data_IF_253292635151
#
_entry.id   IF_253292635151
#
_cell.length_a   1.000
_cell.length_b   1.000
_cell.length_c   1.000
_cell.angle_alpha   90.00
_cell.angle_beta   90.00
_cell.angle_gamma   90.00
#
_symmetry.space_group_name_H-M   'P 1'
#
loop_
_entity.id
_entity.type
_entity.pdbx_description
1 polymer ?
#
# COMPACT_ATOMS: atom_id res chain seq x y z
N UNK A 1 -18.46 -14.96 -34.39
CA UNK A 1 -18.42 -14.18 -34.39
C UNK A 1 -18.93 -12.99 -33.28
N UNK A 2 -18.02 -12.68 -32.53
CA UNK A 2 -18.84 -11.97 -31.31
C UNK A 2 -18.46 -10.68 -31.20
N UNK A 3 -19.54 -9.46 -31.09
CA UNK A 3 -19.30 -8.22 -31.77
C UNK A 3 -19.04 -7.75 -30.15
N UNK A 4 -17.98 -7.11 -30.16
CA UNK A 4 -17.80 -5.91 -28.67
C UNK A 4 -18.55 -4.99 -28.81
N UNK A 5 -18.73 -4.65 -27.07
CA UNK A 5 -19.40 -3.69 -27.14
C UNK A 5 -19.01 -2.05 -27.27
N UNK A 6 -19.62 -1.47 -28.00
CA UNK A 6 -19.02 0.33 -28.15
C UNK A 6 -19.48 0.83 -26.87
N UNK A 7 -18.17 1.94 -26.86
CA UNK A 7 -18.20 2.97 -25.49
C UNK A 7 -19.33 3.97 -26.03
N UNK A 8 -20.37 4.22 -24.69
CA UNK A 8 -20.72 4.86 -24.67
C UNK A 8 -20.25 6.75 -25.07
N UNK A 9 -21.01 7.34 -26.15
CA UNK A 9 -20.03 8.56 -26.36
C UNK A 9 -20.84 9.87 -25.00
N UNK A 10 -19.74 10.65 -24.79
CA UNK A 10 -19.93 11.62 -23.65
C UNK A 10 -20.78 12.76 -24.08
N UNK A 11 -21.83 13.17 -23.50
CA UNK A 11 -22.62 14.37 -23.82
C UNK A 11 -21.97 15.32 -23.48
N UNK A 12 -22.29 16.38 -24.57
CA UNK A 12 -21.42 17.78 -24.99
C UNK A 12 -21.92 18.88 -24.07
N UNK A 13 -21.62 19.30 -23.35
CA UNK A 13 -21.43 20.67 -22.53
C UNK A 13 -22.37 21.59 -22.88
N UNK A 14 -23.32 21.72 -23.25
CA UNK A 14 -23.53 23.18 -23.30
C UNK A 14 -23.95 24.58 -22.49
N UNK A 15 -22.73 25.26 -22.37
CA UNK A 15 -22.15 26.38 -21.45
C UNK A 15 -23.91 27.66 -21.79
N UNK A 16 -24.54 27.74 -20.43
CA UNK A 16 -25.69 28.49 -20.42
C UNK A 16 -25.01 29.61 -19.40
N UNK A 17 -25.03 31.57 -19.79
CA UNK A 17 -25.17 32.10 -19.44
C UNK A 17 -25.87 32.27 -17.66
N UNK A 18 -25.51 33.46 -17.03
CA UNK A 18 -25.88 33.90 -15.97
C UNK A 18 -27.05 34.87 -16.31
N UNK A 19 -28.57 35.03 -15.40
CA UNK A 19 -28.79 35.88 -15.31
C UNK A 19 -28.87 37.15 -14.18
N UNK A 20 -28.54 38.38 -14.61
CA UNK A 20 -28.38 39.91 -13.75
C UNK A 20 -29.65 40.24 -13.40
N UNK A 21 -29.15 41.08 -12.53
CA UNK A 21 -29.75 42.12 -11.88
C UNK A 21 -31.19 41.71 -10.92
N UNK A 22 -31.09 42.69 -9.36
CA UNK A 22 -31.84 43.78 -8.28
C UNK A 22 -32.31 43.07 -6.98
N UNK A 23 -32.08 43.55 -5.94
CA UNK A 23 -31.98 45.07 -5.91
C UNK A 23 -31.69 45.36 -4.41
N UNK A 24 -30.74 46.37 -4.62
CA UNK A 24 -30.09 47.49 -3.20
C UNK A 24 -31.19 47.69 -2.09
N UNK A 25 -30.82 47.59 -1.09
CA UNK A 25 -31.82 47.90 0.13
C UNK A 25 -30.73 48.69 1.47
N UNK A 26 -30.61 49.94 1.25
CA UNK A 26 -30.11 50.61 2.95
C UNK A 26 -30.32 50.93 3.68
N UNK A 27 -29.50 51.28 4.60
CA UNK A 27 -29.15 52.34 5.88
C UNK A 27 -30.39 51.91 6.85
N UNK A 28 -29.29 51.94 7.74
CA UNK A 28 -29.48 52.97 9.21
C UNK A 28 -28.41 52.80 10.55
N UNK A 29 -27.36 53.84 10.45
CA UNK A 29 -27.01 54.05 12.01
C UNK A 29 -27.21 54.02 13.14
N UNK A 30 -26.43 53.52 14.06
CA UNK A 30 -26.99 53.58 15.56
C UNK A 30 -26.90 53.09 16.58
N UNK A 31 -24.94 54.05 16.88
CA UNK A 31 -24.61 53.74 18.83
C UNK A 31 -23.94 52.59 19.29
N UNK A 32 -23.00 52.96 19.42
CA UNK A 32 -21.66 52.50 20.57
C UNK A 32 -22.64 52.53 21.89
N UNK A 33 -22.37 51.54 23.53
CA UNK A 33 -20.89 52.02 23.64
C UNK A 33 -20.57 50.90 24.39
N UNK A 34 -18.58 51.23 24.43
CA UNK A 34 -17.51 50.71 25.36
C UNK A 34 -17.57 49.42 26.03
N UNK A 35 -16.19 49.52 26.34
CA UNK A 35 -15.38 48.18 27.41
C UNK A 35 -15.38 47.03 27.07
N UNK A 36 -14.06 46.37 27.21
CA UNK A 36 -13.53 46.08 28.95
C UNK A 36 -11.98 46.12 28.81
N UNK A 37 -11.29 46.22 29.77
CA UNK A 37 -11.12 46.24 31.37
C UNK A 37 -9.66 45.52 30.91
N UNK A 38 -8.53 45.85 31.21
CA UNK A 38 -7.48 44.85 31.29
C UNK A 38 -7.35 44.75 32.96
N UNK A 39 -6.92 43.39 33.35
CA UNK A 39 -6.46 42.47 34.12
C UNK A 39 -5.05 41.91 34.20
N UNK A 40 -4.73 43.05 34.83
CA UNK A 40 -3.11 42.17 35.42
C UNK A 40 -3.54 40.95 36.01
N UNK A 41 -2.60 39.66 36.17
CA UNK A 41 -2.64 39.11 37.09
C UNK A 41 -0.85 37.91 37.14
N UNK A 42 -0.41 38.49 38.30
CA UNK A 42 0.98 37.31 38.07
C UNK A 42 0.69 36.70 39.16
N UNK A 43 1.53 35.94 39.11
CA UNK A 43 2.48 35.02 39.82
C UNK A 43 1.45 33.15 39.73
N UNK A 44 2.67 31.95 38.98
CA UNK A 44 3.28 31.57 39.96
C UNK A 44 4.22 30.17 39.29
N UNK A 45 5.37 30.35 39.45
CA UNK A 45 6.33 29.31 39.12
C UNK A 45 5.89 27.79 39.58
N UNK A 46 5.48 27.26 38.96
CA UNK A 46 5.20 25.74 39.48
C UNK A 46 6.22 24.92 38.54
N UNK A 47 7.56 24.70 39.03
CA UNK A 47 8.70 23.43 38.80
C UNK A 47 7.50 22.39 38.48
N UNK A 48 7.23 22.33 36.93
CA UNK A 48 6.85 20.75 37.06
C UNK A 48 7.75 19.32 37.28
N UNK A 49 7.95 18.64 38.10
CA UNK A 49 8.77 17.60 38.12
C UNK A 49 7.97 16.87 37.79
N UNK A 50 9.03 16.71 36.30
CA UNK A 50 8.84 15.51 35.33
C UNK A 50 8.89 14.02 35.79
N UNK A 51 7.37 13.16 35.65
CA UNK A 51 7.31 11.87 36.32
C UNK A 51 7.89 11.36 35.07
N UNK A 52 8.34 10.12 34.91
CA UNK A 52 8.82 8.83 34.15
C UNK A 52 7.98 8.10 33.51
N UNK A 53 6.58 8.95 32.72
CA UNK A 53 5.58 7.87 32.83
C UNK A 53 4.38 8.56 31.84
N UNK A 54 4.31 8.65 30.68
CA UNK A 54 3.35 8.67 29.98
C UNK A 54 3.81 8.62 28.33
N UNK A 55 3.31 8.36 27.70
CA UNK A 55 2.87 7.57 26.24
C UNK A 55 2.69 8.40 25.52
N UNK A 56 3.73 9.76 25.12
CA UNK A 56 3.58 10.04 24.36
C UNK A 56 2.74 9.79 22.57
N UNK A 57 1.86 10.28 22.62
CA UNK A 57 1.07 10.07 21.22
C UNK A 57 2.33 9.39 19.56
N UNK A 58 2.35 8.42 19.72
CA UNK A 58 3.19 7.85 18.55
C UNK A 58 2.55 8.24 17.35
N UNK A 59 1.48 9.17 17.02
CA UNK A 59 1.11 10.06 16.24
C UNK A 59 1.65 11.60 16.26
N UNK A 60 2.51 11.67 17.07
CA UNK A 60 3.60 13.28 17.00
C UNK A 60 5.17 13.30 16.18
N UNK A 61 4.71 12.32 15.66
CA UNK A 61 5.96 11.78 14.82
C UNK A 61 5.89 13.27 13.80
N UNK A 62 7.26 13.65 12.79
CA UNK A 62 6.93 14.99 12.42
C UNK A 62 6.12 14.80 11.00
N UNK A 63 5.67 16.06 10.26
CA UNK A 63 4.84 15.53 9.17
C UNK A 63 5.26 14.61 7.51
N UNK A 64 4.91 14.02 7.39
CA UNK A 64 6.25 13.91 5.45
C UNK A 64 6.36 15.11 5.33
N UNK A 65 7.62 14.91 4.99
CA UNK A 65 7.92 16.33 4.63
C UNK A 65 7.33 16.87 3.75
N UNK A 66 7.42 18.25 4.28
CA UNK A 66 6.59 19.45 4.01
C UNK A 66 6.60 19.57 2.95
N UNK A 67 5.92 19.84 1.94
CA UNK A 67 6.37 19.81 0.13
C UNK A 67 5.04 18.53 -0.55
N UNK A 68 4.95 19.37 -1.61
CA UNK A 68 4.05 18.23 -2.10
C UNK A 68 5.14 16.61 -2.85
N UNK A 69 4.84 15.63 -3.45
CA UNK A 69 5.73 14.62 -3.72
C UNK A 69 6.54 15.15 -5.19
N UNK A 70 8.06 14.54 -4.58
CA UNK A 70 8.54 14.77 -6.33
C UNK A 70 8.97 13.35 -6.99
N UNK A 71 8.84 13.39 -8.31
CA UNK A 71 8.70 12.11 -9.16
C UNK A 71 10.21 12.78 -9.16
N UNK A 72 11.02 11.84 -9.23
CA UNK A 72 12.47 11.23 -8.98
C UNK A 72 12.85 10.53 -10.32
N UNK A 73 14.47 10.28 -10.74
CA UNK A 73 14.86 9.48 -11.52
C UNK A 73 15.38 8.55 -10.74
N UNK A 74 14.96 7.22 -10.58
CA UNK A 74 15.89 6.47 -9.37
C UNK A 74 16.66 5.30 -10.32
N UNK A 75 17.58 4.78 -10.01
CA UNK A 75 18.52 3.79 -10.13
C UNK A 75 18.74 2.50 -10.13
N UNK A 76 18.77 1.56 -10.68
CA UNK A 76 19.43 -0.14 -9.98
C UNK A 76 20.06 -0.01 -8.98
N UNK A 77 21.02 0.87 -9.21
CA UNK A 77 22.07 1.28 -7.50
C UNK A 77 21.68 1.12 -6.86
N UNK A 78 20.78 2.49 -7.24
CA UNK A 78 20.12 2.91 -5.73
C UNK A 78 19.08 1.34 -5.05
N UNK A 79 18.24 0.83 -5.67
CA UNK A 79 17.79 0.01 -4.94
C UNK A 79 18.61 -1.41 -4.52
N UNK A 80 19.27 -1.84 -5.68
CA UNK A 80 20.35 -3.16 -5.02
C UNK A 80 21.07 -2.51 -3.66
N UNK A 81 21.60 -1.13 -3.51
CA UNK A 81 22.15 -0.58 -2.19
C UNK A 81 21.70 -0.94 -1.35
N UNK A 82 20.31 0.20 -1.16
CA UNK A 82 19.38 -0.20 -0.36
C UNK A 82 19.15 -1.77 0.29
N UNK A 83 18.87 -2.25 -0.81
CA UNK A 83 18.90 -3.70 -0.74
C UNK A 83 20.15 -4.79 0.05
N UNK A 84 20.94 -4.54 -0.47
CA UNK A 84 22.21 -5.23 0.24
C UNK A 84 22.59 -4.82 1.87
N UNK A 85 21.87 -2.95 2.21
CA UNK A 85 22.63 -2.49 3.49
C UNK A 85 21.30 -2.99 4.16
N UNK A 86 20.32 -3.43 3.89
CA UNK A 86 18.90 -4.15 4.57
C UNK A 86 18.93 -5.45 5.03
N UNK A 87 19.48 -6.39 4.30
CA UNK A 87 19.94 -7.71 3.95
C UNK A 87 21.21 -8.16 3.62
N UNK A 88 22.31 -7.69 4.24
CA UNK A 88 24.31 -8.30 4.25
C UNK A 88 23.72 -9.53 4.17
N UNK A 89 22.93 -10.56 4.71
CA UNK A 89 22.96 -11.74 4.68
C UNK A 89 22.41 -12.66 3.62
N UNK A 90 21.34 -12.02 2.89
CA UNK A 90 20.89 -12.52 1.93
C UNK A 90 21.87 -13.18 0.55
N UNK A 91 21.10 -14.39 0.57
CA UNK A 91 22.06 -15.25 -0.04
C UNK A 91 21.52 -15.17 -1.69
N UNK A 92 22.60 -15.75 -2.86
CA UNK A 92 22.33 -15.78 -4.25
C UNK A 92 21.06 -16.72 -4.31
N UNK A 93 19.78 -16.28 -5.28
CA UNK A 93 18.86 -16.82 -5.59
C UNK A 93 18.56 -17.08 -7.06
N UNK A 94 17.74 -18.13 -7.45
CA UNK A 94 18.00 -18.90 -8.64
C UNK A 94 16.86 -18.23 -9.09
N UNK A 95 16.49 -18.08 -10.93
CA UNK A 95 15.18 -17.43 -11.06
C UNK A 95 13.95 -18.23 -11.16
N UNK A 96 13.72 -19.29 -10.05
CA UNK A 96 12.71 -20.60 -10.05
C UNK A 96 12.67 -20.22 -8.74
N UNK A 97 13.33 -19.09 -7.77
CA UNK A 97 12.92 -19.38 -6.22
C UNK A 97 12.17 -17.81 -6.12
N UNK A 98 11.82 -17.12 -6.74
CA UNK A 98 11.08 -15.92 -7.21
C UNK A 98 9.88 -16.20 -8.67
N UNK A 99 8.52 -16.49 -8.79
CA UNK A 99 7.74 -16.40 -9.96
C UNK A 99 7.13 -15.33 -9.70
N UNK A 100 6.99 -14.28 -10.48
CA UNK A 100 6.09 -13.19 -11.36
C UNK A 100 5.15 -13.60 -12.05
N UNK A 101 4.35 -13.51 -11.66
CA UNK A 101 2.61 -13.63 -12.72
C UNK A 101 2.00 -12.57 -13.65
N UNK A 102 2.40 -12.22 -14.65
CA UNK A 102 2.17 -10.94 -15.51
C UNK A 102 0.70 -10.38 -15.03
N UNK A 103 1.06 -9.16 -14.49
CA UNK A 103 -0.28 -8.55 -14.45
C UNK A 103 -0.62 -7.56 -15.95
N UNK A 104 -1.85 -7.32 -16.42
CA UNK A 104 -1.99 -6.07 -17.04
C UNK A 104 -1.36 -4.81 -17.30
N UNK A 105 -1.57 -4.32 -15.79
CA UNK A 105 -0.81 -3.19 -15.75
C UNK A 105 0.19 -2.83 -14.60
N UNK A 106 0.30 -3.73 -13.71
CA UNK A 106 1.83 -3.83 -13.46
C UNK A 106 2.70 -4.68 -13.57
N UNK A 107 3.86 -4.35 -13.81
CA UNK A 107 4.98 -4.96 -14.10
C UNK A 107 6.09 -5.48 -13.05
N UNK A 108 5.82 -5.60 -11.97
CA UNK A 108 6.74 -5.75 -10.54
C UNK A 108 8.29 -6.28 -11.04
N UNK A 109 8.37 -6.68 -12.26
CA UNK A 109 9.91 -7.20 -12.46
C UNK A 109 10.40 -6.42 -13.11
N UNK A 110 10.05 -5.05 -13.09
CA UNK A 110 11.04 -3.76 -13.45
C UNK A 110 11.61 -3.78 -12.20
N UNK A 111 10.82 -3.46 -10.75
CA UNK A 111 11.42 -3.25 -9.83
C UNK A 111 11.86 -4.33 -8.83
N UNK A 112 11.96 -5.68 -9.50
CA UNK A 112 12.99 -6.71 -8.99
C UNK A 112 14.41 -7.09 -9.57
N UNK A 113 14.15 -6.52 -11.08
CA UNK A 113 15.32 -6.12 -11.64
C UNK A 113 15.98 -5.08 -10.95
N UNK A 114 15.47 -3.99 -10.53
CA UNK A 114 16.39 -3.11 -10.08
C UNK A 114 16.80 -3.31 -8.69
N UNK A 115 15.95 -3.90 -7.82
CA UNK A 115 16.65 -4.49 -6.64
C UNK A 115 17.56 -5.96 -6.68
N UNK A 116 17.86 -6.52 -8.12
CA UNK A 116 18.79 -7.39 -8.54
C UNK A 116 18.55 -8.83 -8.22
N UNK A 117 16.95 -9.11 -7.85
CA UNK A 117 16.38 -10.35 -8.10
C UNK A 117 16.10 -10.85 -9.05
N UNK A 118 16.76 -12.31 -9.01
CA UNK A 118 16.31 -13.48 -10.00
C UNK A 118 15.23 -14.23 -9.97
N UNK A 119 14.53 -14.42 -11.29
CA UNK A 119 12.75 -14.25 -11.22
C UNK A 119 12.60 -14.48 -12.72
N UNK A 120 11.64 -15.47 -12.79
CA UNK A 120 10.73 -15.74 -13.31
C UNK A 120 9.46 -15.14 -14.08
N UNK A 121 9.61 -14.96 -15.25
CA UNK A 121 8.16 -14.42 -15.38
C UNK A 121 7.01 -15.12 -16.19
N UNK A 122 6.00 -15.46 -15.79
CA UNK A 122 4.94 -16.17 -16.24
C UNK A 122 3.62 -15.55 -17.05
N UNK A 123 2.75 -15.90 -17.71
CA UNK A 123 1.19 -15.38 -17.99
C UNK A 123 0.77 -16.24 -17.15
N UNK A 124 -0.65 -15.88 -16.50
CA UNK A 124 -1.57 -16.13 -15.92
C UNK A 124 -2.50 -18.01 -16.12
N UNK A 125 -2.15 -17.70 -17.27
CA UNK A 125 -2.55 -18.94 -18.20
C UNK A 125 -1.23 -20.14 -18.19
N UNK A 126 -0.13 -19.81 -18.19
CA UNK A 126 0.84 -20.28 -17.79
C UNK A 126 1.28 -21.28 -16.45
N UNK A 127 0.48 -20.48 -15.38
CA UNK A 127 0.52 -20.82 -13.94
C UNK A 127 -0.08 -22.05 -13.75
N UNK A 128 -1.40 -22.42 -14.38
CA UNK A 128 -1.25 -23.99 -14.07
C UNK A 128 -0.14 -25.11 -14.80
N UNK A 129 0.70 -24.62 -15.70
CA UNK A 129 1.59 -25.41 -15.82
C UNK A 129 3.24 -25.47 -15.44
N UNK A 130 3.38 -24.52 -14.60
CA UNK A 130 4.36 -24.09 -13.73
C UNK A 130 4.62 -24.80 -12.89
N UNK A 131 6.01 -25.45 -12.40
CA UNK A 131 6.25 -26.07 -11.83
C UNK A 131 6.17 -24.48 -10.25
N UNK A 132 6.29 -25.33 -8.67
CA UNK A 132 6.10 -23.92 -7.75
C UNK A 132 7.13 -24.51 -6.85
N UNK A 133 8.46 -26.22 -7.25
CA UNK A 133 8.85 -26.60 -6.04
C UNK A 133 9.66 -26.28 -5.68
N UNK A 134 10.28 -25.19 -6.15
CA UNK A 134 11.56 -24.69 -5.74
C UNK A 134 11.18 -23.07 -5.59
N UNK A 135 10.21 -22.67 -5.49
CA UNK A 135 9.32 -20.97 -5.51
C UNK A 135 9.42 -21.13 -4.69
N UNK A 136 9.86 -19.46 -3.14
CA UNK A 136 9.84 -18.99 -2.21
C UNK A 136 8.78 -18.18 -2.58
N UNK A 137 9.15 -17.30 -3.20
CA UNK A 137 7.51 -16.35 -4.05
C UNK A 137 7.18 -16.18 -5.06
N UNK A 138 5.58 -16.47 -4.82
CA UNK A 138 5.10 -16.21 -6.37
C UNK A 138 4.04 -14.63 -6.02
N UNK A 139 4.64 -14.19 -6.81
CA UNK A 139 4.19 -12.11 -7.20
C UNK A 139 2.57 -12.37 -8.03
N UNK A 140 1.90 -11.84 -8.06
CA UNK A 140 0.33 -11.94 -8.72
C UNK A 140 0.00 -10.24 -8.82
N UNK A 141 0.61 -9.77 -10.12
CA UNK A 141 0.90 -8.38 -10.26
C UNK A 141 -0.55 -8.19 -10.82
N UNK A 142 -1.09 -6.53 -10.64
CA UNK A 142 -2.57 -6.28 -11.43
C UNK A 142 -2.46 -5.92 -12.78
N UNK A 143 -4.06 -6.65 -12.85
CA UNK A 143 -5.14 -6.75 -12.81
C UNK A 143 -5.42 -8.25 -12.55
N UNK A 144 -4.38 -9.14 -13.41
CA UNK A 144 -4.31 -10.58 -13.38
C UNK A 144 -5.47 -11.37 -13.17
N UNK A 145 -6.23 -11.88 -14.45
CA UNK A 145 -7.24 -12.19 -14.25
C UNK A 145 -6.71 -13.65 -13.97
N UNK A 146 -6.72 -14.25 -12.72
CA UNK A 146 -6.55 -15.76 -12.48
C UNK A 146 -7.36 -16.84 -12.64
N UNK A 147 -7.06 -17.95 -14.08
CA UNK A 147 -8.03 -18.63 -14.47
C UNK A 147 -8.02 -19.27 -12.79
N UNK A 148 -9.86 -19.78 -13.03
CA UNK A 148 -10.08 -20.92 -11.62
C UNK A 148 -9.01 -22.06 -11.37
N UNK A 149 -8.71 -22.56 -12.07
CA UNK A 149 -8.11 -23.50 -12.53
C UNK A 149 -6.49 -23.32 -11.23
N UNK A 150 -6.20 -22.01 -11.74
CA UNK A 150 -4.92 -22.01 -11.06
C UNK A 150 -5.30 -21.47 -9.40
N UNK A 151 -6.11 -21.04 -9.36
CA UNK A 151 -6.25 -20.44 -7.43
C UNK A 151 -6.09 -21.44 -6.58
N UNK A 152 -6.37 -22.69 -7.30
CA UNK A 152 -6.03 -23.90 -6.24
C UNK A 152 -4.46 -24.43 -5.88
N UNK A 153 -4.12 -23.97 -7.10
CA UNK A 153 -2.09 -23.87 -7.31
C UNK A 153 -1.87 -22.72 -6.25
N UNK A 154 -2.15 -21.25 -6.43
CA UNK A 154 -2.33 -20.59 -5.85
C UNK A 154 -2.35 -20.55 -3.95
N UNK A 155 -3.65 -21.15 -3.97
CA UNK A 155 -3.74 -21.65 -2.34
C UNK A 155 -3.00 -22.83 -2.01
N UNK A 156 -2.93 -23.72 -2.46
CA UNK A 156 -1.81 -24.87 -2.23
C UNK A 156 -0.56 -24.52 -2.18
N UNK A 157 0.42 -23.44 -3.05
CA UNK A 157 1.50 -23.20 -2.70
C UNK A 157 1.78 -22.25 -1.34
N UNK A 158 0.75 -20.99 -0.74
CA UNK A 158 0.96 -20.76 0.08
C UNK A 158 0.45 -21.73 1.49
N UNK A 159 -0.10 -22.38 1.47
CA UNK A 159 -0.70 -23.64 2.74
C UNK A 159 0.67 -24.50 2.50
N UNK A 160 1.30 -25.11 1.85
CA UNK A 160 2.93 -25.46 1.62
C UNK A 160 4.03 -24.58 2.37
N UNK A 161 3.61 -23.81 2.38
CA UNK A 161 5.18 -22.42 3.07
C UNK A 161 5.76 -21.67 1.89
N UNK A 162 5.12 -21.45 0.70
CA UNK A 162 5.15 -20.32 0.15
C UNK A 162 5.08 -19.23 0.75
N UNK A 163 5.49 -17.72 0.02
CA UNK A 163 4.48 -16.13 0.27
C UNK A 163 4.21 -16.09 -1.02
N UNK A 164 3.27 -15.17 -1.05
CA UNK A 164 2.65 -14.32 -1.73
C UNK A 164 2.21 -13.01 -2.06
N UNK A 165 2.50 -12.35 -2.76
CA UNK A 165 2.17 -11.21 -3.18
C UNK A 165 1.39 -11.09 -4.41
N UNK A 166 0.28 -9.77 -3.77
CA UNK A 166 -0.62 -9.62 -4.49
C UNK A 166 -0.63 -7.90 -4.86
N UNK A 167 -0.75 -7.14 -6.04
CA UNK A 167 -0.79 -6.11 -6.02
C UNK A 167 -2.60 -5.74 -6.98
N UNK A 168 -3.45 -4.52 -5.87
CA UNK A 168 -4.16 -4.02 -6.43
C UNK A 168 -5.87 -4.61 -6.86
N UNK A 169 -5.96 -5.07 -8.55
CA UNK A 169 -7.23 -5.83 -8.78
C UNK A 169 -6.83 -7.02 -8.61
N UNK A 170 -5.71 -7.30 -8.40
CA UNK A 170 -5.87 -9.16 -7.63
C UNK A 170 -6.29 -9.40 -6.39
N UNK A 171 -6.56 -7.97 -5.60
CA UNK A 171 -7.67 -8.95 -4.30
C UNK A 171 -8.50 -9.52 -4.96
N UNK A 172 -9.52 -9.02 -5.55
CA UNK A 172 -10.82 -9.63 -5.93
C UNK A 172 -10.51 -10.46 -6.79
N UNK A 173 -9.72 -10.30 -7.68
CA UNK A 173 -8.96 -11.49 -9.12
C UNK A 173 -8.52 -12.69 -8.72
N UNK A 174 -7.86 -12.69 -7.46
CA UNK A 174 -6.78 -13.58 -7.07
C UNK A 174 -7.14 -14.09 -5.67
N UNK A 175 -6.64 -13.05 -4.54
CA UNK A 175 -6.60 -13.53 -3.24
C UNK A 175 -7.88 -13.67 -2.73
N UNK A 176 -8.62 -13.21 -2.73
CA UNK A 176 -9.90 -13.11 -1.77
C UNK A 176 -10.93 -14.40 -2.90
N UNK A 177 -10.37 -14.72 -3.75
CA UNK A 177 -10.97 -16.47 -4.34
C UNK A 177 -10.22 -17.52 -3.93
N UNK A 178 -8.69 -17.15 -3.85
CA UNK A 178 -7.36 -18.02 -3.87
C UNK A 178 -7.57 -18.66 -2.37
N UNK A 179 -7.34 -17.32 -1.71
CA UNK A 179 -7.83 -17.38 0.01
C UNK A 179 -8.97 -16.58 1.03
N UNK A 180 -10.05 -17.22 0.52
CA UNK A 180 -11.09 -16.30 1.41
C UNK A 180 -11.01 -16.50 2.34
N UNK A 181 -11.83 -15.21 3.26
CA UNK A 181 -12.05 -15.34 4.43
C UNK A 181 -10.97 -14.27 5.28
N UNK A 182 -10.09 -13.73 5.00
CA UNK A 182 -9.18 -13.12 5.10
C UNK A 182 -9.20 -11.14 5.17
N UNK A 183 -9.10 -11.23 3.93
CA UNK A 183 -9.56 -9.51 3.27
C UNK A 183 -10.07 -9.70 1.82
N UNK A 184 -10.93 -9.33 1.66
CA UNK A 184 -11.72 -8.82 0.40
C UNK A 184 -11.82 -7.46 0.13
N UNK A 185 -11.99 -7.12 -1.40
CA UNK A 185 -12.56 -5.62 -2.16
C UNK A 185 -13.67 -5.44 -1.37
N UNK A 186 -13.69 -4.09 -0.62
CA UNK A 186 -15.16 -3.58 -0.20
C UNK A 186 -16.14 -2.71 -1.55
N UNK A 187 -15.85 -3.12 -2.71
CA UNK A 187 -16.60 -2.12 -3.79
C UNK A 187 -16.24 -1.18 -4.02
N UNK A 188 -15.24 -0.20 -2.80
CA UNK A 188 -15.21 1.01 -3.74
C UNK A 188 -13.74 1.36 -3.81
N UNK A 189 -13.09 1.58 -4.90
CA UNK A 189 -11.92 2.23 -5.02
C UNK A 189 -11.21 3.67 -4.82
N UNK A 190 -10.18 3.68 -4.69
CA UNK A 190 -9.52 5.29 -4.77
C UNK A 190 -9.84 6.22 -5.52
N UNK A 191 -9.74 7.28 -5.28
CA UNK A 191 -10.09 8.60 -5.68
C UNK A 191 -9.30 9.14 -6.16
N UNK A 192 -8.34 8.96 -5.90
CA UNK A 192 -6.58 9.60 -5.46
C UNK A 192 -5.75 9.23 -5.97
N UNK A 193 -4.68 9.70 -7.00
CA UNK A 193 -3.67 9.25 -7.79
C UNK A 193 -2.47 9.20 -6.35
N UNK A 194 -2.11 9.65 -5.47
CA UNK A 194 -1.62 9.62 -4.84
C UNK A 194 -1.95 10.18 -3.26
N UNK A 195 -1.54 9.47 -2.01
CA UNK A 195 -2.06 9.95 -0.69
C UNK A 195 -0.56 9.52 -0.20
N UNK A 196 -1.18 10.31 1.59
CA UNK A 196 -0.25 10.15 3.04
C UNK A 196 0.07 8.39 3.15
N UNK A 197 1.12 7.81 3.32
CA UNK A 197 1.40 6.62 3.50
C UNK A 197 2.21 6.96 4.89
N UNK A 198 1.02 5.98 6.13
CA UNK A 198 1.93 5.74 7.72
C UNK A 198 1.87 4.39 7.90
N UNK A 199 3.58 4.45 8.17
CA UNK A 199 3.48 2.43 8.50
C UNK A 199 2.82 2.22 9.96
N UNK A 200 1.90 1.38 10.58
CA UNK A 200 1.25 0.88 11.40
C UNK A 200 2.61 0.23 12.51
N UNK A 201 3.89 1.26 13.00
CA UNK A 201 4.93 0.88 13.79
C UNK A 201 3.89 0.46 14.96
N UNK A 202 3.19 -0.81 15.52
CA UNK A 202 3.14 -0.95 16.77
C UNK A 202 4.63 -1.68 17.53
N UNK A 203 5.54 -1.49 17.97
CA UNK A 203 6.32 -1.92 18.51
C UNK A 203 5.94 -3.06 19.41
N UNK A 204 4.83 -3.47 19.83
CA UNK A 204 4.57 -4.52 20.07
C UNK A 204 4.03 -6.00 19.14
N UNK A 205 3.66 -5.80 18.01
CA UNK A 205 3.42 -6.25 16.62
C UNK A 205 4.75 -7.10 16.68
N UNK A 206 5.77 -7.75 17.03
CA UNK A 206 7.22 -8.34 16.88
C UNK A 206 6.74 -9.05 15.48
N UNK A 207 6.03 -10.08 15.43
CA UNK A 207 6.26 -10.54 13.88
C UNK A 207 6.16 -10.09 12.51
N UNK A 208 6.21 -8.62 12.36
CA UNK A 208 6.16 -8.15 11.32
C UNK A 208 7.14 -7.20 11.00
N UNK A 209 8.37 -7.03 12.39
CA UNK A 209 8.97 -6.46 12.20
C UNK A 209 10.23 -6.35 11.16
N UNK A 210 10.52 -7.54 10.58
CA UNK A 210 11.19 -7.77 9.22
C UNK A 210 10.77 -7.30 8.04
N UNK A 211 8.94 -6.88 7.74
CA UNK A 211 8.77 -6.09 6.89
C UNK A 211 9.04 -4.84 6.58
N UNK A 212 9.35 -4.05 8.29
CA UNK A 212 9.08 -2.60 8.30
C UNK A 212 10.32 -2.90 8.59
N UNK A 213 11.94 -2.77 8.42
CA UNK A 213 13.38 -3.23 8.25
C UNK A 213 13.78 -2.28 7.10
N UNK A 214 14.55 -0.90 7.82
CA UNK A 214 15.00 0.16 7.09
C UNK A 214 14.09 1.04 6.23
N UNK A 215 12.36 0.73 6.39
CA UNK A 215 11.56 1.46 5.96
C UNK A 215 11.11 2.94 6.73
N UNK A 216 11.19 3.80 6.20
CA UNK A 216 10.14 4.96 7.05
C UNK A 216 9.00 5.29 7.43
N UNK A 217 8.70 5.77 8.42
CA UNK A 217 7.54 5.70 9.21
C UNK A 217 6.43 6.46 8.53
N UNK A 218 6.77 7.46 7.52
CA UNK A 218 5.64 8.38 6.85
C UNK A 218 6.80 8.22 4.98
N UNK A 219 5.56 8.14 3.95
CA UNK A 219 5.96 8.71 3.00
C UNK A 219 4.76 9.21 2.38
N UNK A 220 5.02 9.44 0.78
CA UNK A 220 3.67 9.18 -0.24
C UNK A 220 3.93 8.05 -0.40
N UNK A 221 2.29 7.40 -1.11
CA UNK A 221 2.00 6.44 -1.74
C UNK A 221 1.11 6.50 -2.99
N UNK A 222 1.70 6.40 -4.31
CA UNK A 222 1.34 6.81 -6.05
C UNK A 222 -0.06 5.13 -5.82
N UNK A 223 -0.77 5.76 -6.25
CA UNK A 223 -2.41 4.93 -6.71
C UNK A 223 -2.63 5.29 -7.97
N UNK A 224 -2.35 4.10 -8.35
CA UNK A 224 -3.48 3.45 -10.01
C UNK A 224 -4.72 4.13 -9.71
N UNK A 225 -5.30 4.77 -10.73
CA UNK A 225 -6.78 4.88 -11.41
C UNK A 225 -7.66 4.07 -10.94
N UNK A 226 -8.89 3.89 -9.84
CA UNK A 226 -9.26 3.04 -9.02
C UNK A 226 -8.76 1.74 -8.38
N UNK A 227 -8.14 2.33 -7.68
CA UNK A 227 -7.46 0.79 -6.90
C UNK A 227 -8.34 0.45 -5.97
N UNK A 228 -8.53 -0.89 -5.95
CA UNK A 228 -9.51 -1.41 -4.59
C UNK A 228 -9.14 -1.22 -3.32
N UNK A 229 -10.08 -0.50 -2.41
CA UNK A 229 -10.19 -0.81 -1.21
C UNK A 229 -10.57 -2.18 -0.41
N UNK A 230 -9.73 -2.12 0.31
CA UNK A 230 -9.61 -3.15 1.11
C UNK A 230 -10.57 -3.57 2.38
N UNK A 231 -10.97 -4.08 2.43
CA UNK A 231 -11.91 -4.87 3.36
C UNK A 231 -11.24 -5.94 4.43
N UNK A 232 -11.10 -5.70 5.44
CA UNK A 232 -10.44 -6.82 6.70
C UNK A 232 -11.52 -7.86 7.40
N UNK A 233 -11.53 -9.37 6.66
CA UNK A 233 -12.57 -9.97 7.25
C UNK A 233 -12.21 -10.65 8.69
N UNK A 234 -10.91 -11.05 8.63
CA UNK A 234 -10.75 -11.11 10.38
C UNK A 234 -9.23 -10.50 10.99
N UNK A 235 -10.02 -9.62 11.43
CA UNK A 235 -9.36 -8.62 11.93
C UNK A 235 -8.18 -8.54 12.82
N UNK A 236 -8.20 -9.90 13.54
CA UNK A 236 -6.95 -10.53 14.48
C UNK A 236 -6.14 -11.28 14.01
N UNK A 237 -6.30 -11.78 12.53
CA UNK A 237 -5.37 -12.42 11.86
C UNK A 237 -4.66 -11.71 10.44
N UNK A 238 -5.49 -10.76 10.32
CA UNK A 238 -4.51 -9.30 9.46
C UNK A 238 -3.74 -7.99 10.04
N UNK A 239 -2.50 -8.24 9.48
CA UNK A 239 -1.76 -7.03 10.01
C UNK A 239 -2.11 -5.85 9.16
N UNK A 240 -2.37 -4.88 9.03
CA UNK A 240 -2.36 -3.91 8.99
C UNK A 240 -0.99 -2.95 9.03
N UNK A 241 -0.01 -3.06 7.97
CA UNK A 241 1.26 -2.32 7.75
C UNK A 241 1.53 -0.87 7.36
N UNK A 242 1.12 -0.38 6.51
CA UNK A 242 0.40 1.16 6.22
C UNK A 242 -1.27 1.09 5.51
N UNK A 243 -1.35 2.73 6.16
CA UNK A 243 -2.07 3.64 6.19
C UNK A 243 -2.06 4.78 5.88
N UNK A 244 -3.32 5.03 5.25
CA UNK A 244 -3.67 6.81 4.60
C UNK A 244 -4.42 7.12 5.36
N UNK A 245 -4.24 8.34 5.72
CA UNK A 245 -5.62 9.33 6.67
C UNK A 245 -6.43 9.86 5.72
N UNK A 246 -5.99 9.66 4.14
CA UNK A 246 -6.71 10.47 2.82
C UNK A 246 -7.37 9.29 2.43
N UNK A 247 -7.35 8.19 2.15
CA UNK A 247 -8.13 6.65 2.14
C UNK A 247 -9.13 6.67 3.21
N UNK A 248 -8.79 6.49 4.75
CA UNK A 248 -9.48 6.65 5.38
C UNK A 248 -10.75 7.20 5.29
N UNK A 249 -10.61 8.47 4.60
CA UNK A 249 -11.80 9.61 4.66
C UNK A 249 -12.69 8.99 3.37
N UNK A 250 -11.89 8.19 2.48
CA UNK A 250 -12.92 7.79 1.11
C UNK A 250 -13.51 6.40 1.66
N UNK A 251 -13.16 5.82 2.30
CA UNK A 251 -13.38 4.60 3.24
C UNK A 251 -15.07 4.39 3.47
N UNK A 252 -15.91 3.42 2.86
CA UNK A 252 -17.52 3.53 2.58
C UNK A 252 -17.35 2.97 4.17
N UNK A 253 -16.31 1.84 4.41
CA UNK A 253 -16.24 1.16 5.64
C UNK A 253 -15.95 2.24 7.00
N UNK A 254 -15.36 2.96 6.78
CA UNK A 254 -15.34 4.32 8.04
C UNK A 254 -16.69 4.49 8.61
N UNK A 255 -17.75 4.40 8.11
CA UNK A 255 -18.67 5.23 8.99
C UNK A 255 -19.22 3.67 9.71
N UNK A 256 -19.50 2.62 9.38
CA UNK A 256 -19.57 0.93 10.58
C UNK A 256 -18.15 1.43 11.55
N UNK A 257 -17.14 1.61 10.92
CA UNK A 257 -16.08 0.94 11.97
C UNK A 257 -15.55 2.53 12.85
N UNK A 258 -16.43 3.31 13.05
CA UNK A 258 -16.74 4.42 13.87
C UNK A 258 -18.36 4.16 14.67
N UNK A 259 -18.79 3.47 14.58
CA UNK A 259 -19.94 2.81 15.09
C UNK A 259 -19.76 2.10 16.38
N UNK A 260 -19.77 2.15 17.38
CA UNK A 260 -19.64 1.15 18.64
C UNK A 260 -20.59 -0.24 18.49
N UNK A 261 -21.38 -0.42 17.73
CA UNK A 261 -21.54 -1.97 17.19
C UNK A 261 -20.91 -2.41 15.81
N UNK A 262 -20.59 -1.89 14.87
CA UNK A 262 -20.08 -1.86 13.98
C UNK A 262 -18.94 -3.21 13.36
N UNK A 263 -18.40 -3.92 14.69
CA UNK A 263 -17.30 -4.94 14.55
C UNK A 263 -15.96 -4.68 13.30
N UNK A 264 -16.23 -3.54 12.74
CA UNK A 264 -15.02 -3.22 12.17
C UNK A 264 -13.81 -2.41 12.90
N UNK A 265 -12.71 -2.35 13.03
CA UNK A 265 -12.09 -1.38 13.86
C UNK A 265 -11.61 -0.48 13.32
N UNK A 266 -11.53 0.91 13.95
CA UNK A 266 -10.75 2.18 12.66
C UNK A 266 -9.70 1.44 12.38
N UNK A 267 -8.52 0.87 12.45
CA UNK A 267 -7.45 0.84 12.11
C UNK A 267 -7.46 -0.17 11.01
N UNK A 268 -8.75 -0.68 10.72
CA UNK A 268 -9.06 -1.34 9.46
C UNK A 268 -9.62 -0.43 8.37
N UNK A 269 -8.95 0.50 8.36
CA UNK A 269 -9.65 1.27 6.85
C UNK A 269 -8.53 2.01 6.86
N UNK A 270 -8.62 2.34 5.12
CA UNK A 270 -7.68 3.52 4.69
C UNK A 270 -6.09 2.42 4.69
N UNK A 271 -6.36 1.40 4.11
CA UNK A 271 -5.55 0.39 4.39
C UNK A 271 -4.45 0.65 2.83
N UNK A 272 -3.02 0.55 3.11
CA UNK A 272 -2.38 0.40 1.89
C UNK A 272 -1.58 -0.80 1.72
N UNK A 273 -1.39 -1.14 3.09
CA UNK A 273 -0.48 -2.61 2.57
C UNK A 273 -0.91 -3.17 3.75
N UNK A 274 -0.87 -4.42 3.62
CA UNK A 274 -1.46 -5.79 4.66
C UNK A 274 -0.85 -6.97 5.11
N UNK A 275 -0.92 -7.77 5.72
CA UNK A 275 0.08 -8.86 5.89
C UNK A 275 -1.01 -10.03 6.79
N UNK A 276 -0.90 -11.47 6.37
CA UNK A 276 -1.55 -12.29 7.41
C UNK A 276 -0.57 -13.65 7.20
N UNK A 277 -0.89 -14.62 7.82
CA UNK A 277 -0.19 -16.05 7.87
C UNK A 277 -1.37 -16.81 7.27
N UNK A 278 -1.14 -17.87 5.96
CA UNK A 278 -2.28 -18.72 5.69
C UNK A 278 -1.59 -19.91 5.76
N UNK A 279 -1.76 -21.12 6.59
CA UNK A 279 -1.74 -22.29 7.34
C UNK A 279 -0.10 -22.13 7.27
N UNK A 280 1.37 -22.62 6.48
CA UNK A 280 2.60 -22.34 6.71
C UNK A 280 3.20 -21.24 6.08
N UNK A 281 2.41 -20.72 5.42
CA UNK A 281 3.18 -18.94 4.08
C UNK A 281 2.58 -18.25 4.89
N UNK A 282 2.86 -16.91 4.09
CA UNK A 282 2.63 -15.59 4.53
C UNK A 282 1.81 -15.19 3.56
N UNK A 283 1.14 -14.51 3.45
CA UNK A 283 0.64 -13.01 2.03
C UNK A 283 0.99 -11.68 2.29
N UNK A 284 1.53 -11.14 1.64
CA UNK A 284 1.49 -9.67 1.31
C UNK A 284 0.16 -9.05 0.52
N UNK A 285 -0.86 -8.06 0.83
CA UNK A 285 -0.88 -7.31 -0.12
C UNK A 285 -1.15 -5.92 -0.05
N UNK A 286 -0.51 -5.33 -1.47
CA UNK A 286 -0.02 -3.88 -1.63
C UNK A 286 -1.50 -3.45 -2.76
N UNK A 287 -1.95 -2.24 -1.88
CA UNK A 287 -3.47 -1.23 -2.66
C UNK A 287 -2.21 -0.28 -3.85
N UNK A 288 -2.34 -0.70 -5.27
CA UNK A 288 -1.37 0.28 -6.36
C UNK A 288 -0.77 -1.23 -6.33
N UNK A 289 0.33 0.05 -7.96
CA UNK A 289 1.03 -0.91 -8.21
C UNK A 289 2.72 -0.97 -7.67
N UNK A 290 3.21 -2.02 -7.63
CA UNK A 290 4.79 -2.92 -7.10
C UNK A 290 5.95 -1.82 -7.67
N UNK A 291 5.75 -1.54 -9.25
CA UNK A 291 6.51 -0.69 -9.78
C UNK A 291 6.42 0.53 -9.39
N UNK A 292 7.55 1.11 -10.48
CA UNK A 292 7.39 2.85 -10.58
C UNK A 292 6.16 3.76 -10.78
N UNK A 293 5.74 2.85 -11.80
CA UNK A 293 4.51 3.17 -12.43
C UNK A 293 4.46 4.91 -12.55
N UNK A 294 4.84 5.47 -13.62
CA UNK A 294 3.91 6.99 -14.42
C UNK A 294 4.02 6.32 -15.53
N UNK A 295 2.78 6.75 -16.55
CA UNK A 295 2.59 6.61 -17.98
C UNK A 295 3.25 5.92 -18.59
N UNK A 296 4.84 5.74 -18.87
CA UNK A 296 5.35 5.25 -19.57
C UNK A 296 6.52 3.77 -18.96
N UNK A 297 6.05 3.32 -19.28
CA UNK A 297 6.75 1.46 -18.81
C UNK A 297 8.71 1.72 -19.11
N UNK A 298 8.92 2.97 -19.64
CA UNK A 298 10.58 2.88 -19.63
C UNK A 298 11.04 3.91 -19.08
N UNK A 299 10.47 5.11 -18.60
CA UNK A 299 11.40 5.95 -17.35
C UNK A 299 11.38 5.05 -16.07
N UNK A 300 12.87 5.24 -15.79
CA UNK A 300 13.22 4.93 -14.38
C UNK A 300 12.82 5.82 -13.33
N UNK A 301 11.42 6.84 -13.48
CA UNK A 301 10.66 7.55 -12.13
C UNK A 301 9.76 7.16 -11.47
N UNK A 302 10.38 7.75 -10.25
CA UNK A 302 9.34 6.99 -9.10
C UNK A 302 8.83 8.36 -8.64
N UNK A 303 6.95 8.44 -8.23
CA UNK A 303 6.59 9.77 -8.05
C UNK A 303 6.12 9.63 -6.81
N UNK A 304 7.21 8.93 -5.81
CA UNK A 304 6.50 8.50 -4.64
C UNK A 304 7.57 8.42 -3.99
N UNK A 305 8.94 8.54 -4.04
CA UNK A 305 10.35 7.87 -3.62
C UNK A 305 10.39 8.44 -1.71
N UNK A 306 10.14 7.44 -0.77
CA UNK A 306 10.24 7.49 0.34
C UNK A 306 11.70 8.54 0.93
N UNK A 307 11.37 9.27 1.77
CA UNK A 307 12.26 10.33 2.82
C UNK A 307 13.24 9.12 3.20
N UNK A 308 14.65 9.41 2.80
CA UNK A 308 15.74 9.02 3.30
C UNK A 308 16.33 7.96 2.51
N UNK A 309 15.03 6.77 2.34
CA UNK A 309 15.42 5.64 1.43
C UNK A 309 15.78 5.42 0.23
N UNK A 310 15.13 6.49 -1.06
CA UNK A 310 15.09 7.21 -2.27
C UNK A 310 14.73 6.25 -2.97
N UNK A 311 14.08 5.00 -2.29
CA UNK A 311 12.94 3.72 -3.11
C UNK A 311 11.65 4.52 -2.25
N UNK A 312 10.22 3.87 -3.11
CA UNK A 312 8.91 3.58 -2.49
C UNK A 312 9.32 3.09 -1.48
N UNK A 313 7.92 3.60 0.01
CA UNK A 313 7.59 2.57 0.95
C UNK A 313 7.36 1.33 0.41
N UNK A 314 6.48 0.86 -0.53
CA UNK A 314 5.53 -0.18 -0.98
C UNK A 314 6.89 -0.86 -1.21
N UNK A 315 7.52 0.00 -2.49
CA UNK A 315 8.98 -1.14 -2.79
C UNK A 315 9.84 -1.49 -1.82
N UNK A 316 9.85 -1.12 -0.52
CA UNK A 316 10.83 -1.32 0.20
C UNK A 316 10.01 -2.51 1.09
N UNK A 317 9.09 -2.34 1.46
CA UNK A 317 8.35 -3.25 2.04
C UNK A 317 7.93 -4.58 1.32
N UNK A 318 7.88 -4.69 -0.15
CA UNK A 318 7.88 -5.93 -1.40
C UNK A 318 8.95 -6.56 -1.15
N UNK A 319 10.39 -5.70 -0.84
CA UNK A 319 11.69 -6.48 -1.30
C UNK A 319 12.07 -7.01 0.42
N UNK A 320 11.68 -6.49 1.40
CA UNK A 320 11.76 -6.99 3.07
C UNK A 320 10.94 -8.38 2.81
N UNK A 321 9.63 -8.09 2.20
CA UNK A 321 8.97 -9.67 2.40
C UNK A 321 9.54 -10.80 1.45
N UNK A 322 9.74 -10.09 -0.22
CA UNK A 322 10.83 -11.66 -0.56
C UNK A 322 11.98 -11.95 0.10
N UNK A 323 13.05 -10.92 0.93
CA UNK A 323 14.13 -11.25 1.41
C UNK A 323 13.83 -12.21 2.80
N UNK A 324 12.41 -11.45 3.25
CA UNK A 324 12.10 -12.61 4.22
C UNK A 324 11.34 -13.88 3.95
N UNK A 325 10.97 -14.28 2.53
CA UNK A 325 11.07 -15.75 1.69
C UNK A 325 11.88 -16.42 1.68
N UNK A 326 13.25 -15.95 1.33
CA UNK A 326 14.23 -16.67 0.88
C UNK A 326 15.15 -17.10 1.98
N UNK A 327 15.08 -16.01 3.18
CA UNK A 327 15.71 -16.71 4.45
C UNK A 327 15.06 -17.97 5.10
N UNK A 328 13.84 -17.48 5.22
CA UNK A 328 12.93 -19.04 5.87
C UNK A 328 13.13 -20.13 4.90
N UNK A 329 13.10 -20.17 3.40
CA UNK A 329 12.96 -21.17 2.31
C UNK A 329 14.45 -21.37 1.97
N UNK A 330 15.72 -21.61 2.30
CA UNK A 330 16.89 -21.22 1.62
C UNK A 330 17.00 -23.02 0.68
N UNK A 331 16.76 -22.39 -0.44
CA UNK A 331 16.94 -23.79 -1.71
C UNK A 331 18.38 -23.67 -1.71
N UNK A 332 19.47 -24.62 -1.42
CA UNK A 332 20.41 -25.16 -1.97
C UNK A 332 20.68 -24.64 -3.83
N UNK A 333 21.65 -23.83 -4.03
CA UNK A 333 22.59 -23.29 -5.36
C UNK A 333 22.82 -24.76 -5.40
N UNK A 334 22.16 -25.34 -6.60
CA UNK A 334 22.64 -26.68 -6.96
C UNK A 334 24.13 -26.20 -7.11
N UNK A 335 25.11 -27.03 -7.38
CA UNK A 335 26.41 -26.78 -7.30
C UNK A 335 26.35 -27.09 -8.89
N UNK A 336 26.50 -26.20 -10.45
CA UNK A 336 26.47 -26.60 -11.54
C UNK A 336 27.52 -27.57 -12.26
N UNK A 337 26.71 -28.69 -12.62
CA UNK A 337 27.84 -29.40 -13.07
C UNK A 337 28.45 -28.59 -14.47
#
# INVERSE_FOLDING_TARGET
MFQLPQRPQAPRNQTAEPPQDLPTLGVTDGHRPAAPHSLEGGVSDTAIREQPGEQANRWNAPPPPAGPPQTVTVTPKLYSGWLSETHPDLSPMTRESVIEVKGQWDDSGHALHNFGFNFSKVTPNALSKTSLANTDVLIVDCAGEIPQASLGIIREFVANGGYLITTDWSLDNCLAKAIPGFVDWNSANSTSELVDAATNNNPGASDNADLLLNVVPRAYWKLDNKCQMVRVVRPNDVTVLVRSKRLEYQDPNRAFALSPKGGIRIENTGILACTFRYEKGRVLHLVGHFDNNTDLAFNNSLPDPAPRIGISLRQAIAANFIAAALKANPHPIGKGK
#
